data_IF_028352474321
#
_entry.id   IF_028352474321
#
_cell.length_a   1.000
_cell.length_b   1.000
_cell.length_c   1.000
_cell.angle_alpha   90.00
_cell.angle_beta   90.00
_cell.angle_gamma   90.00
#
_symmetry.space_group_name_H-M   'P 1'
#
loop_
_entity.id
_entity.type
_entity.pdbx_description
1 polymer ?
#
# COMPACT_ATOMS: atom_id res chain seq x y z
N UNK A 1 -6.27 -9.31 -16.00
CA UNK A 1 -6.66 -9.28 -14.69
C UNK A 1 -5.66 -9.39 -13.64
N UNK A 2 -4.73 -10.27 -13.86
CA UNK A 2 -3.41 -10.18 -12.85
C UNK A 2 -2.39 -9.22 -12.75
N UNK A 3 -2.04 -8.69 -14.61
CA UNK A 3 -1.28 -7.75 -14.49
C UNK A 3 -1.83 -6.15 -13.79
N UNK A 4 -2.50 -5.36 -14.09
CA UNK A 4 -3.52 -4.84 -13.75
C UNK A 4 -3.47 -4.25 -11.57
N UNK A 5 -3.16 -6.25 -10.84
CA UNK A 5 -3.25 -5.62 -10.06
C UNK A 5 -1.94 -5.78 -9.53
N UNK A 6 -1.00 -6.27 -9.96
CA UNK A 6 0.65 -5.89 -10.14
C UNK A 6 0.80 -4.50 -10.36
N UNK A 7 0.48 -3.59 -11.31
CA UNK A 7 0.23 -2.28 -11.67
C UNK A 7 -0.08 -1.55 -10.18
N UNK A 8 -1.42 -1.68 -9.91
CA UNK A 8 -1.77 -1.10 -8.74
C UNK A 8 -1.00 -1.09 -7.76
N UNK A 9 -0.08 -2.65 -7.24
CA UNK A 9 0.72 -2.27 -6.50
C UNK A 9 2.26 -1.84 -6.35
N UNK A 10 2.35 -1.86 -7.55
CA UNK A 10 3.74 -1.10 -7.98
C UNK A 10 3.39 0.57 -7.54
N UNK A 11 2.24 1.19 -8.15
CA UNK A 11 2.00 2.00 -8.59
C UNK A 11 1.77 2.93 -6.57
N UNK A 12 1.11 1.96 -6.15
CA UNK A 12 0.79 2.50 -4.53
C UNK A 12 2.58 2.56 -3.70
N UNK A 13 3.47 1.34 -4.17
CA UNK A 13 4.38 1.47 -3.95
C UNK A 13 5.35 2.21 -4.25
N UNK A 14 5.23 2.89 -5.88
CA UNK A 14 6.45 4.37 -6.48
C UNK A 14 5.76 5.35 -5.19
N UNK A 15 4.31 5.62 -5.33
CA UNK A 15 3.73 6.78 -4.57
C UNK A 15 4.21 7.05 -2.89
N UNK A 16 4.23 5.92 -2.07
CA UNK A 16 5.08 5.42 -0.79
C UNK A 16 6.04 5.83 -0.88
N UNK A 17 6.99 5.64 -1.84
CA UNK A 17 8.61 5.49 -1.59
C UNK A 17 8.56 7.53 -2.09
N UNK A 18 8.16 7.92 -2.81
CA UNK A 18 8.35 9.03 -3.36
C UNK A 18 7.57 10.36 -2.26
N UNK A 19 6.67 9.85 -1.79
CA UNK A 19 6.31 10.16 -0.33
C UNK A 19 7.17 10.47 0.82
N UNK A 20 7.84 9.38 1.51
CA UNK A 20 8.48 8.81 2.30
C UNK A 20 9.68 10.22 2.25
N UNK A 21 10.27 10.56 1.25
CA UNK A 21 11.13 11.76 1.10
C UNK A 21 10.78 13.23 1.60
N UNK A 22 9.68 13.57 1.74
CA UNK A 22 9.66 14.75 1.60
C UNK A 22 8.87 14.20 3.30
N UNK A 23 8.55 13.36 3.50
CA UNK A 23 7.74 13.51 5.18
C UNK A 23 9.11 13.29 6.00
N UNK A 24 10.10 12.69 5.72
CA UNK A 24 11.48 12.34 6.13
C UNK A 24 11.74 13.83 6.70
N UNK A 25 12.23 14.91 5.55
CA UNK A 25 12.40 16.01 5.56
C UNK A 25 11.80 16.70 6.48
N UNK A 26 10.12 16.57 6.29
CA UNK A 26 9.38 17.28 7.34
C UNK A 26 9.32 17.05 8.59
N UNK A 27 10.01 15.34 8.57
CA UNK A 27 10.33 14.83 10.34
C UNK A 27 11.78 15.69 11.02
N UNK A 28 12.86 15.86 10.07
CA UNK A 28 13.81 16.97 9.94
C UNK A 28 13.56 18.48 10.52
N UNK A 29 12.90 18.62 9.92
CA UNK A 29 12.59 20.24 9.97
C UNK A 29 12.02 20.76 11.17
N UNK A 30 10.97 19.72 11.82
CA UNK A 30 10.25 19.80 12.72
C UNK A 30 11.21 19.22 14.48
N UNK A 31 11.84 18.27 14.29
CA UNK A 31 13.12 18.06 15.29
C UNK A 31 14.16 19.50 14.83
N UNK A 32 14.18 20.18 14.61
CA UNK A 32 14.98 21.29 14.36
C UNK A 32 16.35 21.30 14.08
N UNK A 33 16.66 19.99 13.31
CA UNK A 33 17.75 19.55 12.95
C UNK A 33 18.26 20.23 11.56
N UNK A 34 17.50 21.20 11.17
CA UNK A 34 17.73 22.50 10.02
C UNK A 34 17.98 23.47 11.17
N UNK A 35 19.28 23.39 11.40
CA UNK A 35 19.65 24.27 12.56
C UNK A 35 20.16 25.81 11.95
N UNK A 36 20.00 25.84 10.33
CA UNK A 36 20.60 27.21 9.60
C UNK A 36 19.36 28.02 9.27
N UNK A 37 18.09 27.51 9.92
CA UNK A 37 16.77 28.24 9.31
C UNK A 37 16.09 28.53 10.71
N UNK A 38 15.46 29.52 10.95
CA UNK A 38 14.99 29.64 11.93
C UNK A 38 13.62 28.89 12.62
N UNK A 39 13.88 28.83 13.55
CA UNK A 39 13.07 27.85 14.41
C UNK A 39 11.24 28.01 13.90
N UNK A 40 10.77 29.17 13.47
CA UNK A 40 9.68 29.63 12.70
C UNK A 40 9.15 28.86 11.46
N UNK A 41 10.66 29.41 10.23
CA UNK A 41 10.65 29.30 9.42
C UNK A 41 10.82 27.51 8.84
N UNK A 42 11.67 26.69 9.63
CA UNK A 42 11.76 25.27 9.77
C UNK A 42 10.18 24.49 9.90
N UNK A 43 9.12 25.54 10.78
CA UNK A 43 7.89 25.18 11.07
C UNK A 43 7.00 25.08 9.96
N UNK A 44 7.27 26.17 9.70
CA UNK A 44 6.84 26.60 8.01
C UNK A 44 6.95 25.57 6.87
N UNK A 45 8.13 25.15 6.83
CA UNK A 45 8.57 24.33 5.29
C UNK A 45 8.07 23.25 5.83
N UNK A 46 8.19 22.71 7.60
CA UNK A 46 8.17 21.27 7.53
C UNK A 46 6.34 21.18 7.57
N UNK A 47 5.37 22.21 7.60
CA UNK A 47 4.46 22.26 7.14
C UNK A 47 4.09 21.81 5.53
N UNK A 48 4.44 22.63 5.06
CA UNK A 48 4.37 22.64 3.53
C UNK A 48 5.05 21.46 3.22
N UNK A 49 6.07 20.48 3.45
CA UNK A 49 6.80 19.50 3.12
C UNK A 49 5.39 18.22 3.53
N UNK A 50 5.24 18.32 4.62
CA UNK A 50 4.15 17.68 5.37
C UNK A 50 2.45 17.67 4.27
N UNK A 51 2.24 19.01 3.81
CA UNK A 51 1.06 19.11 2.87
C UNK A 51 1.35 18.53 1.56
N UNK A 52 2.55 18.64 0.93
CA UNK A 52 2.68 17.99 -0.45
C UNK A 52 2.90 16.21 -0.10
N UNK A 53 3.66 15.73 1.16
CA UNK A 53 3.44 14.79 0.92
C UNK A 53 2.82 13.73 1.73
N UNK A 54 2.04 14.50 2.37
CA UNK A 54 0.86 13.63 3.03
C UNK A 54 -0.41 12.91 1.97
N UNK A 55 -0.58 13.81 0.84
CA UNK A 55 -1.65 13.50 -0.04
C UNK A 55 -1.05 12.32 -0.88
N UNK A 56 -0.03 12.29 -1.26
CA UNK A 56 0.16 11.24 -2.47
C UNK A 56 0.43 9.85 -1.54
N UNK A 57 1.40 10.26 -0.05
CA UNK A 57 1.83 9.00 0.99
C UNK A 57 0.28 8.31 1.35
N UNK A 58 -0.93 8.74 1.37
CA UNK A 58 -2.42 8.45 1.81
C UNK A 58 -2.60 7.79 0.55
N UNK A 59 -2.78 8.28 -0.63
CA UNK A 59 -3.18 7.51 -1.75
C UNK A 59 -2.06 6.29 -2.27
N UNK A 60 -1.12 6.31 -2.45
CA UNK A 60 -0.12 5.46 -2.15
C UNK A 60 -0.61 3.82 -0.87
N UNK A 61 -0.84 4.52 0.22
CA UNK A 61 -1.21 3.19 1.25
C UNK A 61 -2.59 2.56 0.65
N UNK A 62 -3.67 3.55 0.24
CA UNK A 62 -4.97 3.24 -0.19
C UNK A 62 -4.59 2.33 -1.47
N UNK A 63 -3.59 2.55 -2.43
CA UNK A 63 -3.58 1.67 -3.54
C UNK A 63 -3.15 0.12 -3.01
N UNK A 64 -2.21 0.60 -2.34
CA UNK A 64 -1.49 -0.99 -1.86
C UNK A 64 -2.39 -1.71 -1.09
N UNK A 65 -3.11 -1.26 -0.71
CA UNK A 65 -4.38 -1.79 0.34
C UNK A 65 -5.01 -2.69 -0.43
N UNK A 66 -5.86 -2.07 -1.85
CA UNK A 66 -6.21 -2.23 -2.99
C UNK A 66 -6.34 -3.52 -3.51
N UNK A 67 -4.94 -3.37 -4.25
CA UNK A 67 -3.43 -4.01 -4.79
C UNK A 67 -3.65 -5.66 -3.56
N UNK A 68 -3.55 -5.46 -2.39
CA UNK A 68 -2.96 -6.83 -1.86
C UNK A 68 -4.69 -7.34 -1.31
N UNK A 69 -5.82 -6.02 -0.99
CA UNK A 69 -7.09 -7.00 -1.31
C UNK A 69 -7.68 -7.96 -2.05
N UNK A 70 -7.06 -7.15 -3.49
CA UNK A 70 -7.32 -7.71 -4.50
C UNK A 70 -6.72 -9.28 -4.84
N UNK A 71 -5.21 -9.36 -4.06
CA UNK A 71 -4.24 -10.43 -4.06
C UNK A 71 -5.33 -11.65 -3.04
N UNK A 72 -5.73 -11.07 -2.51
CA UNK A 72 -6.10 -12.03 -1.07
C UNK A 72 -7.79 -12.77 -1.62
N UNK A 73 -8.47 -11.95 -1.96
CA UNK A 73 -9.84 -12.13 -2.67
C UNK A 73 -9.38 -13.04 -3.62
N UNK A 74 -8.42 -13.14 -4.35
CA UNK A 74 -8.07 -13.86 -5.79
C UNK A 74 -7.78 -15.37 -5.30
N UNK A 75 -6.88 -15.57 -4.06
CA UNK A 75 -5.95 -16.77 -3.66
C UNK A 75 -7.58 -17.51 -2.57
N UNK A 76 -8.29 -16.45 -1.62
CA UNK A 76 -9.93 -17.35 -1.32
C UNK A 76 -10.42 -18.03 -2.32
N UNK A 77 -10.70 -18.05 -3.30
CA UNK A 77 -11.71 -18.32 -4.45
C UNK A 77 -10.79 -19.68 -5.06
N UNK A 78 -9.63 -19.37 -5.20
CA UNK A 78 -8.99 -20.57 -5.61
C UNK A 78 -8.55 -22.00 -4.58
N UNK A 79 -8.18 -21.61 -3.39
CA UNK A 79 -8.87 -22.16 -2.32
C UNK A 79 -9.88 -22.89 -2.21
N UNK A 80 -11.18 -22.36 -2.16
CA UNK A 80 -12.43 -22.54 -2.07
C UNK A 80 -12.65 -23.40 -3.18
N UNK A 81 -12.32 -23.93 -3.87
CA UNK A 81 -12.74 -25.34 -5.08
C UNK A 81 -13.42 -26.01 -4.24
N UNK A 82 -14.40 -26.65 -3.85
CA UNK A 82 -14.74 -27.27 -2.88
C UNK A 82 -14.07 -28.66 -3.04
N UNK A 83 -13.47 -29.57 -2.50
CA UNK A 83 -12.75 -31.03 -2.93
C UNK A 83 -14.58 -31.69 -2.61
N UNK A 84 -15.24 -31.46 -3.62
CA UNK A 84 -16.59 -32.64 -4.25
C UNK A 84 -16.41 -33.25 -5.40
N UNK A 85 -15.30 -33.69 -5.04
CA UNK A 85 -14.95 -34.73 -6.44
C UNK A 85 -15.79 -36.16 -5.91
N UNK A 86 -17.34 -36.33 -5.48
CA UNK A 86 -17.75 -37.26 -5.96
C UNK A 86 -17.13 -38.76 -5.49
N UNK A 87 -17.27 -39.22 -4.30
CA UNK A 87 -16.95 -40.53 -3.94
C UNK A 87 -18.17 -41.28 -4.51
N UNK A 88 -18.05 -41.17 -6.07
CA UNK A 88 -19.56 -42.12 -6.36
C UNK A 88 -19.21 -43.27 -6.79
N UNK A 89 -18.22 -44.41 -6.96
CA UNK A 89 -18.14 -45.74 -7.22
C UNK A 89 -17.92 -46.47 -6.05
N UNK A 90 -18.56 -47.48 -5.38
CA UNK A 90 -18.27 -48.29 -5.13
C UNK A 90 -19.33 -49.12 -4.32
N UNK A 91 -20.60 -49.26 -4.62
CA UNK A 91 -21.82 -50.34 -4.74
C UNK A 91 -22.63 -50.57 -5.78
N UNK A 92 -22.19 -50.60 -6.76
CA UNK A 92 -22.79 -51.55 -8.06
C UNK A 92 -21.94 -52.68 -8.33
N UNK A 93 -22.15 -53.55 -7.20
CA UNK A 93 -22.00 -54.79 -7.70
C UNK A 93 -22.10 -55.80 -6.56
N UNK A 94 -23.42 -55.98 -6.38
CA UNK A 94 -24.30 -57.37 -5.83
C UNK A 94 -25.07 -57.83 -6.24
#
# INVERSE_FOLDING_TARGET
MRLLKLILLALGMISLLISLLPLGFASLAFLGVLADVGPAENREMGVQLLSWGLPPFIGGVVLCALGLLAHATNHRHTHAAPSTASNNRSTQDL
#
